data_IF_675923521027
#
_entry.id   IF_675923521027
#
_cell.length_a   1.000
_cell.length_b   1.000
_cell.length_c   1.000
_cell.angle_alpha   90.00
_cell.angle_beta   90.00
_cell.angle_gamma   90.00
#
_symmetry.space_group_name_H-M   'P 1'
#
loop_
_entity.id
_entity.type
_entity.pdbx_description
1 polymer ?
#
# COMPACT_ATOMS: atom_id res chain seq x y z
N UNK A 1 35.27 1.70 -62.41
CA UNK A 1 35.89 0.39 -61.40
C UNK A 1 35.47 -0.73 -61.11
N UNK A 2 36.21 -1.54 -61.26
CA UNK A 2 36.14 -2.99 -61.70
C UNK A 2 35.79 -3.69 -59.89
N UNK A 3 35.21 -4.59 -59.70
CA UNK A 3 34.10 -5.03 -58.68
C UNK A 3 35.06 -5.64 -57.91
N UNK A 4 35.80 -6.31 -58.22
CA UNK A 4 36.81 -6.65 -57.54
C UNK A 4 37.76 -5.49 -56.72
N UNK A 5 38.23 -4.92 -56.88
CA UNK A 5 39.08 -3.38 -56.43
C UNK A 5 37.54 -2.50 -56.08
N UNK A 6 36.60 -2.68 -55.87
CA UNK A 6 35.83 -1.86 -54.73
C UNK A 6 35.45 -2.97 -53.55
N UNK A 7 35.77 -4.38 -53.70
CA UNK A 7 35.67 -5.28 -52.63
C UNK A 7 37.34 -4.70 -51.76
N UNK A 8 38.09 -5.47 -52.64
CA UNK A 8 39.57 -4.94 -52.07
C UNK A 8 39.44 -3.29 -50.80
N UNK A 9 39.35 -2.71 -51.90
CA UNK A 9 38.97 -1.23 -51.27
C UNK A 9 38.41 -1.26 -49.79
N UNK A 10 37.08 -1.83 -49.92
CA UNK A 10 36.03 -1.49 -48.79
C UNK A 10 36.37 -3.02 -47.92
N UNK A 11 36.95 -3.47 -47.81
CA UNK A 11 37.42 -4.69 -46.72
C UNK A 11 39.02 -4.13 -46.93
N UNK A 12 39.93 -3.13 -47.00
CA UNK A 12 41.13 -2.89 -46.44
C UNK A 12 41.96 -4.35 -47.06
N UNK A 13 41.69 -5.48 -47.84
CA UNK A 13 42.47 -6.75 -48.13
C UNK A 13 42.97 -6.59 -49.56
N UNK A 14 44.35 -7.38 -49.90
CA UNK A 14 44.68 -7.27 -51.11
C UNK A 14 44.05 -8.31 -51.92
N UNK A 15 45.02 -8.30 -53.28
CA UNK A 15 43.98 -9.63 -54.30
C UNK A 15 44.85 -10.47 -53.83
N UNK A 16 45.71 -10.86 -52.88
CA UNK A 16 46.23 -12.22 -52.94
C UNK A 16 44.98 -12.60 -51.65
N UNK A 17 44.82 -11.85 -51.30
CA UNK A 17 43.88 -12.46 -49.72
C UNK A 17 42.30 -12.46 -50.18
N UNK A 18 42.08 -11.21 -51.33
CA UNK A 18 40.55 -11.98 -51.89
C UNK A 18 40.54 -12.96 -52.33
N UNK A 19 41.63 -13.67 -53.68
CA UNK A 19 41.92 -14.79 -54.28
C UNK A 19 41.61 -15.73 -52.95
N UNK A 20 42.03 -15.80 -51.73
CA UNK A 20 42.16 -16.71 -50.57
C UNK A 20 40.85 -17.21 -50.09
N UNK A 21 40.57 -15.78 -49.93
CA UNK A 21 39.14 -16.39 -49.67
C UNK A 21 37.81 -16.50 -50.24
N UNK A 22 38.45 -16.38 -51.98
CA UNK A 22 37.20 -16.91 -52.73
C UNK A 22 37.80 -18.03 -53.59
N UNK A 23 39.17 -18.81 -52.67
CA UNK A 23 39.91 -20.38 -53.17
C UNK A 23 40.05 -20.31 -54.33
N UNK A 24 40.68 -18.87 -55.57
CA UNK A 24 40.98 -19.34 -56.67
C UNK A 24 42.36 -18.74 -56.43
N UNK A 25 43.21 -18.85 -57.73
CA UNK A 25 44.35 -18.07 -58.21
C UNK A 25 44.47 -16.67 -58.01
N UNK A 26 45.55 -16.27 -57.43
CA UNK A 26 45.31 -14.52 -57.64
C UNK A 26 45.53 -14.42 -59.07
N UNK A 27 46.30 -15.08 -59.73
CA UNK A 27 46.31 -14.79 -61.49
C UNK A 27 44.75 -14.74 -62.32
N UNK A 28 44.09 -15.98 -61.66
CA UNK A 28 42.17 -15.53 -61.92
C UNK A 28 41.95 -14.22 -61.47
N UNK A 29 41.98 -13.46 -60.44
CA UNK A 29 41.64 -11.80 -60.16
C UNK A 29 42.84 -11.14 -60.90
N UNK A 30 43.62 -11.35 -61.27
CA UNK A 30 44.34 -10.55 -62.10
C UNK A 30 44.05 -10.33 -63.61
N UNK A 31 43.52 -11.08 -64.19
CA UNK A 31 42.92 -11.31 -65.15
C UNK A 31 41.09 -10.82 -65.22
N UNK A 32 40.72 -10.35 -63.92
CA UNK A 32 39.66 -9.39 -63.72
C UNK A 32 39.45 -8.28 -63.98
N UNK A 33 40.84 -7.14 -64.50
CA UNK A 33 41.07 -6.63 -64.96
C UNK A 33 39.83 -5.74 -66.11
N UNK A 34 39.70 -6.95 -66.88
CA UNK A 34 38.65 -6.83 -67.87
C UNK A 34 37.22 -7.86 -66.89
N UNK A 35 36.17 -7.09 -66.96
CA UNK A 35 34.79 -7.09 -66.07
C UNK A 35 34.21 -8.57 -66.94
N UNK A 36 34.10 -8.69 -68.35
CA UNK A 36 33.79 -9.82 -69.18
C UNK A 36 34.12 -11.19 -68.67
N UNK A 37 35.48 -11.45 -67.63
CA UNK A 37 35.99 -12.87 -67.33
C UNK A 37 35.82 -13.11 -66.11
N UNK A 38 34.91 -12.25 -65.64
CA UNK A 38 34.02 -12.21 -64.19
C UNK A 38 33.04 -13.12 -64.31
N UNK A 39 33.15 -15.22 -63.94
CA UNK A 39 31.57 -15.62 -64.01
C UNK A 39 31.12 -14.89 -62.97
N UNK A 40 29.85 -15.25 -63.14
CA UNK A 40 27.91 -14.80 -62.51
C UNK A 40 28.30 -15.55 -61.12
N UNK A 41 28.49 -16.30 -60.83
CA UNK A 41 28.98 -17.05 -59.32
C UNK A 41 30.20 -15.79 -58.75
N UNK A 42 31.38 -15.21 -59.24
CA UNK A 42 32.29 -14.58 -58.71
C UNK A 42 31.37 -13.01 -58.57
N UNK A 43 30.83 -12.72 -59.28
CA UNK A 43 30.26 -11.64 -59.07
C UNK A 43 29.39 -11.81 -58.42
N UNK A 44 28.45 -12.43 -58.01
CA UNK A 44 27.47 -12.49 -56.42
C UNK A 44 28.32 -12.52 -55.52
N UNK A 45 29.10 -13.54 -55.49
CA UNK A 45 30.02 -13.61 -54.39
C UNK A 45 30.68 -12.25 -53.91
N UNK A 46 30.98 -11.47 -54.45
CA UNK A 46 32.08 -10.18 -54.65
C UNK A 46 30.66 -9.37 -54.25
N UNK A 47 29.32 -9.17 -54.82
CA UNK A 47 28.71 -8.41 -53.96
C UNK A 47 27.49 -8.75 -53.10
N UNK A 48 27.67 -10.14 -52.37
CA UNK A 48 27.37 -10.23 -50.99
C UNK A 48 28.62 -9.40 -50.14
N UNK A 49 30.40 -9.86 -50.51
CA UNK A 49 31.34 -9.39 -49.70
C UNK A 49 31.18 -7.82 -49.24
N UNK A 50 30.70 -7.33 -50.22
CA UNK A 50 30.59 -5.62 -50.30
C UNK A 50 29.64 -5.31 -48.82
N UNK A 51 28.01 -6.25 -49.41
CA UNK A 51 26.63 -5.67 -48.44
C UNK A 51 26.88 -6.40 -47.41
N UNK A 52 27.64 -7.63 -47.16
CA UNK A 52 28.24 -8.19 -45.54
C UNK A 52 28.82 -7.08 -44.86
N UNK A 53 29.57 -6.58 -45.50
CA UNK A 53 30.83 -5.36 -44.61
C UNK A 53 29.48 -3.73 -43.84
N UNK A 54 29.00 -3.79 -45.36
CA UNK A 54 27.99 -2.74 -45.23
C UNK A 54 26.97 -2.82 -43.79
N UNK A 55 26.61 -4.32 -44.11
CA UNK A 55 25.79 -4.87 -42.71
C UNK A 55 26.66 -4.76 -41.38
N UNK A 56 27.68 -5.33 -41.24
CA UNK A 56 28.49 -5.43 -39.83
C UNK A 56 28.69 -3.83 -39.85
N UNK A 57 29.15 -2.63 -40.51
CA UNK A 57 29.25 -1.24 -40.28
C UNK A 57 27.38 -0.96 -39.58
N UNK A 58 26.73 -1.70 -39.71
CA UNK A 58 25.60 -0.74 -39.21
C UNK A 58 25.30 -1.35 -37.92
N UNK A 59 25.30 -2.88 -38.03
CA UNK A 59 25.34 -3.07 -36.70
C UNK A 59 26.14 -2.98 -35.81
N UNK A 60 27.08 -2.72 -35.92
CA UNK A 60 28.22 -2.08 -35.22
C UNK A 60 27.67 -0.55 -34.57
N UNK A 61 27.54 0.26 -35.60
CA UNK A 61 26.34 1.34 -35.07
C UNK A 61 25.28 1.56 -34.93
N UNK A 62 24.53 0.46 -34.57
CA UNK A 62 23.45 0.67 -33.63
C UNK A 62 23.66 0.00 -32.17
N UNK A 63 24.82 -0.68 -32.24
CA UNK A 63 25.77 -1.77 -31.37
C UNK A 63 26.19 -0.06 -30.25
N UNK A 64 27.09 0.70 -30.62
CA UNK A 64 27.60 2.12 -30.49
C UNK A 64 26.08 2.51 -29.75
N UNK A 65 25.32 2.80 -30.22
CA UNK A 65 23.95 3.90 -30.25
C UNK A 65 23.42 2.96 -28.61
N UNK A 66 23.52 1.69 -28.90
CA UNK A 66 22.74 1.09 -27.97
C UNK A 66 23.57 1.36 -26.56
N UNK A 67 24.99 0.65 -26.87
CA UNK A 67 25.82 1.23 -25.92
C UNK A 67 26.10 2.75 -25.15
N UNK A 68 25.50 4.01 -26.29
CA UNK A 68 25.59 5.80 -25.69
C UNK A 68 24.55 5.33 -24.95
N UNK A 69 22.85 5.08 -25.41
CA UNK A 69 21.99 4.82 -24.78
C UNK A 69 21.96 4.35 -23.31
N UNK A 70 22.36 3.16 -23.16
CA UNK A 70 22.64 2.67 -21.98
C UNK A 70 23.46 3.29 -20.79
N UNK A 71 25.04 4.02 -21.54
CA UNK A 71 25.51 4.60 -20.44
C UNK A 71 25.09 6.32 -20.29
N UNK A 72 23.91 6.54 -21.02
CA UNK A 72 23.29 8.07 -20.80
C UNK A 72 22.11 7.29 -19.81
N UNK A 73 21.77 6.26 -20.00
CA UNK A 73 20.64 5.79 -18.89
C UNK A 73 21.11 5.54 -17.75
N UNK A 74 22.01 4.64 -17.61
CA UNK A 74 22.84 4.53 -16.51
C UNK A 74 23.57 6.00 -15.53
N UNK A 75 23.51 6.90 -16.54
CA UNK A 75 23.81 8.07 -16.05
C UNK A 75 22.59 8.98 -15.22
N UNK A 76 21.58 8.18 -15.91
CA UNK A 76 20.17 8.71 -14.66
C UNK A 76 19.75 7.70 -13.79
N UNK A 77 20.08 6.34 -13.92
CA UNK A 77 20.29 5.20 -13.07
C UNK A 77 20.79 5.72 -12.30
N UNK A 78 21.82 5.90 -12.37
CA UNK A 78 22.51 6.69 -10.60
C UNK A 78 22.75 7.85 -9.81
N UNK A 79 21.01 8.16 -10.63
CA UNK A 79 20.75 9.07 -9.35
C UNK A 79 19.44 7.97 -9.08
N UNK A 80 20.26 7.42 -7.61
CA UNK A 80 19.54 6.87 -6.31
C UNK A 80 18.07 7.65 -6.50
N UNK A 81 16.92 6.84 -5.84
CA UNK A 81 15.89 7.25 -5.80
C UNK A 81 15.85 8.08 -4.77
N UNK A 82 15.25 9.86 -5.04
CA UNK A 82 14.66 10.74 -3.98
C UNK A 82 14.44 10.34 -2.62
N UNK A 83 15.20 10.80 -1.82
CA UNK A 83 14.70 10.25 -0.64
C UNK A 83 12.93 10.46 -0.41
N UNK A 84 12.64 11.06 -0.48
CA UNK A 84 10.89 11.38 -0.69
C UNK A 84 10.13 10.17 -1.74
N UNK A 85 10.86 9.95 -2.53
CA UNK A 85 9.98 8.60 -3.27
C UNK A 85 10.69 7.23 -2.99
N UNK A 86 11.61 7.11 -2.02
CA UNK A 86 11.99 6.07 -0.87
C UNK A 86 10.66 5.83 0.11
N UNK A 87 10.97 7.20 0.83
CA UNK A 87 9.57 7.05 2.03
C UNK A 87 8.27 6.79 1.05
N UNK A 88 8.16 7.32 0.08
CA UNK A 88 6.47 7.42 -0.40
C UNK A 88 6.68 5.92 -0.33
N UNK A 89 7.34 4.88 -1.32
CA UNK A 89 7.45 4.08 -1.64
C UNK A 89 7.11 3.04 -0.15
N UNK A 90 8.44 3.18 0.86
CA UNK A 90 8.01 2.17 1.96
C UNK A 90 6.64 2.51 2.61
N UNK A 91 5.63 4.22 2.57
CA UNK A 91 4.32 3.96 3.20
C UNK A 91 3.25 3.09 1.81
N UNK A 92 3.64 2.99 1.01
CA UNK A 92 2.70 2.18 0.36
C UNK A 92 3.44 0.55 0.55
N UNK A 93 4.15 0.56 0.78
CA UNK A 93 4.71 -1.17 0.98
C UNK A 93 3.81 -1.69 2.46
N UNK A 94 4.28 -0.30 3.20
CA UNK A 94 3.17 -0.52 4.59
C UNK A 94 1.88 -1.11 4.35
N UNK A 95 1.05 0.09 3.83
CA UNK A 95 -0.24 -0.36 3.30
C UNK A 95 -0.22 -1.86 2.66
N UNK A 96 0.71 -2.58 1.98
CA UNK A 96 0.36 -3.53 1.08
C UNK A 96 0.62 -4.80 2.45
N UNK A 97 1.91 -4.82 3.21
CA UNK A 97 1.82 -5.73 4.50
C UNK A 97 0.89 -5.67 5.09
N UNK A 98 -0.36 -4.57 5.68
CA UNK A 98 -1.50 -4.56 6.26
C UNK A 98 -2.43 -5.25 6.03
N UNK A 99 -2.89 -5.27 4.15
CA UNK A 99 -3.83 -5.88 3.15
C UNK A 99 -3.27 -7.41 3.08
N UNK A 100 -1.83 -7.82 3.79
CA UNK A 100 -1.18 -9.00 3.32
C UNK A 100 -1.19 -9.70 1.62
N UNK A 101 -0.89 -8.39 1.00
CA UNK A 101 -1.08 -8.24 -0.24
C UNK A 101 0.28 -8.51 -0.87
N UNK A 102 0.90 -9.26 -1.91
CA UNK A 102 1.76 -8.91 -3.18
C UNK A 102 1.12 -8.22 -3.90
N UNK A 103 2.23 -7.48 -4.73
CA UNK A 103 2.31 -6.35 -5.76
C UNK A 103 1.30 -7.10 -6.99
N UNK A 104 1.20 -8.39 -7.21
CA UNK A 104 0.09 -8.96 -7.85
C UNK A 104 -1.08 -8.40 -7.50
N UNK A 105 -1.19 -9.24 -6.25
CA UNK A 105 -2.83 -9.37 -5.66
C UNK A 105 -3.20 -7.85 -5.61
N UNK A 106 -1.98 -7.05 -5.11
CA UNK A 106 -2.59 -5.13 -5.05
C UNK A 106 -3.05 -4.75 -6.24
N UNK A 107 -1.76 -5.00 -7.48
CA UNK A 107 -2.32 -4.01 -8.62
C UNK A 107 -3.59 -4.70 -9.27
N UNK A 108 -4.27 -6.40 -8.93
CA UNK A 108 -5.28 -6.94 -9.13
C UNK A 108 -6.86 -5.98 -8.54
N UNK A 109 -6.17 -5.56 -7.30
CA UNK A 109 -7.15 -5.19 -6.72
C UNK A 109 -7.60 -3.33 -6.72
N UNK A 110 -6.14 -2.85 -7.49
CA UNK A 110 -6.02 -1.55 -7.82
C UNK A 110 -6.96 -1.89 -9.14
N UNK A 111 -7.21 -2.70 -9.46
CA UNK A 111 -7.80 -2.48 -11.06
C UNK A 111 -6.99 -2.24 -12.05
N UNK A 112 -5.80 -2.48 -11.97
CA UNK A 112 -4.87 -2.22 -13.40
C UNK A 112 -4.57 -3.21 -14.26
N UNK A 113 -4.46 -2.89 -15.61
CA UNK A 113 -4.58 -3.82 -16.48
C UNK A 113 -3.26 -4.94 -16.17
N UNK A 114 -2.47 -4.48 -15.51
CA UNK A 114 -1.05 -5.59 -15.15
C UNK A 114 -0.24 -5.45 -13.88
N UNK A 115 0.43 -5.89 -13.86
CA UNK A 115 1.12 -5.30 -12.34
C UNK A 115 2.79 -4.75 -12.41
N UNK A 116 2.85 -4.75 -13.89
CA UNK A 116 4.36 -4.03 -13.99
C UNK A 116 4.17 -2.75 -13.50
N UNK A 117 3.45 -1.53 -13.58
CA UNK A 117 3.64 -0.43 -12.81
C UNK A 117 3.53 -0.31 -11.81
N UNK A 118 3.17 -1.40 -10.73
CA UNK A 118 3.21 -1.34 -9.49
C UNK A 118 4.68 -1.69 -9.07
N UNK A 119 4.87 -2.74 -9.65
CA UNK A 119 6.35 -3.30 -9.70
C UNK A 119 7.77 -2.29 -9.84
N UNK A 120 7.57 -1.67 -11.06
CA UNK A 120 8.10 -0.39 -11.17
C UNK A 120 8.46 0.37 -10.33
N UNK A 121 7.61 0.24 -9.71
CA UNK A 121 7.64 1.61 -8.45
C UNK A 121 7.90 1.46 -7.57
N UNK A 122 7.20 0.20 -7.12
CA UNK A 122 7.91 -0.46 -6.10
C UNK A 122 9.56 -0.55 -5.71
N UNK A 123 10.43 -1.24 -7.43
CA UNK A 123 11.30 -1.54 -7.41
C UNK A 123 11.84 0.50 -7.84
N UNK A 124 11.91 1.15 -7.31
CA UNK A 124 12.12 2.52 -7.66
C UNK A 124 12.61 2.82 -9.18
N UNK A 125 12.36 1.99 -10.82
CA UNK A 125 12.45 2.01 -11.59
C UNK A 125 11.48 2.79 -12.08
N UNK A 126 10.17 3.43 -11.60
CA UNK A 126 9.78 4.70 -12.30
C UNK A 126 8.93 5.32 -10.82
N UNK A 127 8.65 6.81 -11.36
CA UNK A 127 8.39 7.51 -10.30
C UNK A 127 6.84 7.26 -10.40
N UNK A 128 6.05 7.16 -9.72
CA UNK A 128 3.83 7.23 -9.30
C UNK A 128 4.14 8.26 -9.62
N UNK A 129 2.93 8.52 -10.75
CA UNK A 129 1.89 9.67 -11.24
C UNK A 129 1.04 9.77 -10.27
N UNK A 130 0.06 11.19 -10.62
CA UNK A 130 -0.71 11.58 -9.47
C UNK A 130 -2.00 10.41 -9.86
N UNK A 131 -2.58 10.11 -10.80
CA UNK A 131 -3.85 9.29 -11.45
C UNK A 131 -3.37 7.75 -10.19
N UNK A 132 -2.25 7.50 -10.50
CA UNK A 132 -1.92 6.28 -9.92
C UNK A 132 -1.93 6.69 -8.30
N UNK A 133 -1.08 7.55 -7.83
CA UNK A 133 -1.31 7.78 -6.16
C UNK A 133 -3.10 8.05 -5.55
N UNK A 134 -3.95 8.68 -6.67
CA UNK A 134 -5.26 9.22 -5.94
C UNK A 134 -6.07 7.66 -6.26
N UNK A 135 -5.33 6.73 -6.76
CA UNK A 135 -6.65 5.71 -7.55
C UNK A 135 -5.84 4.61 -6.19
N UNK A 136 -4.43 4.72 -5.32
CA UNK A 136 -3.61 3.86 -4.61
C UNK A 136 -4.77 4.08 -3.39
N UNK A 137 -4.79 5.66 -3.09
CA UNK A 137 -5.43 5.99 -1.80
C UNK A 137 -6.90 5.78 -1.54
N UNK A 138 -7.58 5.67 -2.87
CA UNK A 138 -9.08 5.46 -2.85
C UNK A 138 -9.24 3.94 -2.63
N UNK A 139 -8.55 3.18 -2.98
CA UNK A 139 -8.09 1.53 -3.11
C UNK A 139 -7.92 1.19 -1.85
N UNK A 140 -7.64 1.73 -1.00
CA UNK A 140 -6.74 1.11 0.04
C UNK A 140 -7.33 2.24 1.09
N UNK A 141 -8.33 2.99 0.73
CA UNK A 141 -9.01 3.92 1.84
C UNK A 141 -7.92 4.89 3.03
N UNK A 142 -7.03 4.97 2.64
CA UNK A 142 -6.02 5.41 3.40
C UNK A 142 -5.86 7.46 3.47
N UNK A 143 -5.15 7.89 4.41
CA UNK A 143 -5.02 9.26 4.38
C UNK A 143 -4.22 9.75 3.29
N UNK A 144 -4.89 10.39 2.58
CA UNK A 144 -3.62 11.35 1.32
C UNK A 144 -2.70 12.53 2.28
N UNK A 145 -2.75 13.08 3.18
CA UNK A 145 -1.76 13.64 3.20
C UNK A 145 -0.42 12.66 4.06
N UNK A 146 -1.17 11.51 4.82
CA UNK A 146 -0.35 10.41 5.42
C UNK A 146 0.58 9.88 4.07
N UNK A 147 -0.12 9.44 2.83
CA UNK A 147 0.93 9.21 2.40
C UNK A 147 1.52 10.06 1.67
N UNK A 148 1.27 10.91 0.88
CA UNK A 148 1.71 12.08 0.04
C UNK A 148 3.20 12.57 1.25
N UNK A 149 2.60 13.35 2.93
CA UNK A 149 3.57 14.36 3.45
C UNK A 149 3.96 13.47 4.53
N UNK A 150 3.52 11.91 4.84
CA UNK A 150 4.08 11.32 6.29
C UNK A 150 3.52 11.75 7.32
N UNK A 151 2.59 12.96 7.30
CA UNK A 151 1.97 13.31 8.49
C UNK A 151 0.37 12.57 8.94
N UNK A 152 0.31 12.50 10.29
CA UNK A 152 -0.93 11.91 11.35
C UNK A 152 -0.54 10.39 10.71
N UNK A 153 -1.85 9.78 10.59
CA UNK A 153 -1.27 7.88 10.13
C UNK A 153 -2.26 7.50 8.67
N UNK A 154 -2.21 6.58 8.40
CA UNK A 154 -2.76 5.99 6.96
C UNK A 154 -4.22 5.84 7.34
N UNK A 155 -4.84 5.34 8.82
CA UNK A 155 -6.30 4.95 8.63
C UNK A 155 -6.73 6.00 9.74
N UNK A 156 -6.31 7.53 9.80
CA UNK A 156 -7.01 8.05 10.16
C UNK A 156 -8.23 8.88 9.32
N UNK A 157 -9.19 8.13 9.10
CA UNK A 157 -9.98 8.82 8.08
C UNK A 157 -11.31 8.90 8.57
N UNK A 158 -11.95 9.99 9.20
CA UNK A 158 -12.71 10.63 9.69
C UNK A 158 -14.12 10.88 9.14
N UNK A 159 -15.21 10.40 9.20
CA UNK A 159 -16.14 9.83 9.22
C UNK A 159 -17.60 10.15 10.44
N UNK A 160 -17.60 9.87 11.19
CA UNK A 160 -18.26 10.26 12.30
C UNK A 160 -17.83 11.68 12.95
N UNK A 161 -19.45 12.02 12.67
CA UNK A 161 -19.57 13.68 12.95
C UNK A 161 -20.67 14.03 13.77
N UNK A 162 -20.93 12.80 14.34
CA UNK A 162 -21.20 13.12 16.29
C UNK A 162 -20.40 14.03 17.42
N UNK A 163 -21.16 14.53 17.82
CA UNK A 163 -19.95 15.22 19.27
C UNK A 163 -20.81 14.83 20.68
N UNK A 164 -21.44 13.83 20.72
CA UNK A 164 -22.41 13.12 21.68
C UNK A 164 -22.85 11.91 21.08
N UNK A 165 -22.91 11.09 22.35
CA UNK A 165 -23.31 9.48 22.02
C UNK A 165 -24.96 9.40 21.80
N UNK A 166 -25.61 10.46 21.77
CA UNK A 166 -27.06 10.33 21.48
C UNK A 166 -27.11 10.72 19.82
N UNK A 167 -26.33 12.08 19.15
CA UNK A 167 -25.95 12.12 17.67
C UNK A 167 -25.70 10.28 17.02
N UNK A 168 -24.54 10.02 17.70
CA UNK A 168 -23.95 8.94 17.48
C UNK A 168 -25.49 7.20 17.04
N UNK A 169 -26.52 7.64 17.85
CA UNK A 169 -27.44 6.93 17.95
C UNK A 169 -28.35 7.14 16.52
N UNK A 170 -28.32 8.76 16.60
CA UNK A 170 -28.86 8.88 15.33
C UNK A 170 -28.79 8.91 13.70
N UNK A 171 -27.12 8.48 13.96
CA UNK A 171 -26.50 8.14 12.49
C UNK A 171 -25.88 6.67 12.81
N UNK A 172 -26.46 5.42 13.27
CA UNK A 172 -26.22 4.40 13.87
C UNK A 172 -26.16 3.55 12.79
N UNK A 173 -27.06 3.85 11.58
CA UNK A 173 -27.87 3.27 10.59
C UNK A 173 -26.41 3.26 9.25
N UNK A 174 -25.57 4.40 9.47
CA UNK A 174 -24.57 4.79 8.64
C UNK A 174 -23.44 3.59 8.76
N UNK A 175 -22.92 3.04 10.02
CA UNK A 175 -22.20 2.18 10.36
C UNK A 175 -22.70 0.48 10.01
N UNK A 176 -21.95 0.20 9.26
CA UNK A 176 -22.37 -2.03 9.66
C UNK A 176 -22.08 -2.10 10.80
N UNK A 177 -21.13 -1.65 11.30
CA UNK A 177 -20.72 -2.41 13.08
C UNK A 177 -19.93 -0.99 13.69
N UNK A 178 -20.57 -1.27 15.32
CA UNK A 178 -19.53 -0.58 16.57
C UNK A 178 -19.23 -1.37 17.13
N UNK A 179 -17.55 -0.85 17.91
CA UNK A 179 -17.30 -1.97 18.93
C UNK A 179 -17.25 -0.69 19.71
N UNK A 180 -17.12 -1.08 20.88
CA UNK A 180 -16.83 -0.89 22.38
C UNK A 180 -15.60 -1.28 22.69
N UNK A 181 -14.57 -0.96 22.80
CA UNK A 181 -12.66 -1.32 23.12
C UNK A 181 -12.48 -1.15 24.26
N UNK A 182 -12.03 -2.41 24.56
CA UNK A 182 -11.01 -1.88 26.22
C UNK A 182 -9.61 -2.56 26.08
N UNK A 183 -8.95 -1.95 26.96
CA UNK A 183 -7.51 -3.26 27.14
C UNK A 183 -7.32 -4.30 28.22
N UNK A 184 -6.89 -5.01 28.23
CA UNK A 184 -7.04 -6.76 29.28
C UNK A 184 -6.79 -6.48 30.32
N UNK A 185 -6.06 -5.23 30.57
CA UNK A 185 -5.19 -4.77 31.85
C UNK A 185 -6.30 -3.84 32.54
N UNK A 186 -7.21 -3.55 32.21
CA UNK A 186 -8.31 -2.40 32.57
C UNK A 186 -7.12 -0.78 32.80
N UNK A 187 -6.25 -0.67 32.29
CA UNK A 187 -4.60 0.86 32.52
C UNK A 187 -5.55 1.61 31.85
N UNK A 188 -6.81 1.68 30.65
CA UNK A 188 -6.44 2.76 29.68
C UNK A 188 -7.81 3.15 29.57
N UNK A 189 -8.32 4.19 28.67
CA UNK A 189 -9.32 4.76 28.69
C UNK A 189 -10.31 3.00 27.58
N UNK A 190 -11.99 3.23 27.92
CA UNK A 190 -12.31 2.37 27.29
C UNK A 190 -12.61 3.44 26.21
N UNK A 191 -12.75 3.07 24.91
CA UNK A 191 -13.49 3.70 23.58
C UNK A 191 -14.12 3.38 22.67
N UNK A 192 -14.78 4.01 21.41
CA UNK A 192 -15.57 3.46 20.56
C UNK A 192 -14.49 3.60 19.25
N UNK A 193 -15.16 2.90 18.39
CA UNK A 193 -14.87 2.46 17.26
C UNK A 193 -15.77 2.06 16.18
N UNK A 194 -16.31 2.91 14.99
CA UNK A 194 -17.15 2.66 14.05
C UNK A 194 -16.97 1.88 12.62
N UNK A 195 -17.21 0.77 11.91
CA UNK A 195 -16.97 0.47 10.72
C UNK A 195 -17.95 0.97 9.97
N UNK A 196 -17.71 1.99 8.76
CA UNK A 196 -18.84 2.41 7.44
C UNK A 196 -19.25 0.97 6.92
N UNK A 197 -19.98 1.49 6.00
CA UNK A 197 -20.57 0.89 4.67
C UNK A 197 -19.39 0.06 3.84
N UNK A 198 -18.39 1.18 3.61
CA UNK A 198 -17.48 0.74 3.05
C UNK A 198 -16.12 0.04 3.37
N UNK A 199 -16.40 0.00 4.49
CA UNK A 199 -15.23 -1.02 5.11
C UNK A 199 -14.32 -0.13 6.10
N UNK A 200 -14.56 1.18 6.03
CA UNK A 200 -13.72 2.03 6.66
C UNK A 200 -13.95 1.91 8.17
N UNK A 201 -13.08 2.51 9.06
CA UNK A 201 -12.69 2.97 10.30
C UNK A 201 -12.34 4.08 10.69
N UNK A 202 -13.45 4.71 11.47
CA UNK A 202 -12.99 5.86 12.28
C UNK A 202 -13.41 5.28 13.80
N UNK A 203 -12.42 6.71 14.28
CA UNK A 203 -12.47 6.62 16.07
C UNK A 203 -13.24 7.57 17.02
N UNK A 204 -14.23 7.45 17.50
CA UNK A 204 -15.02 8.20 18.33
C UNK A 204 -14.45 9.15 19.07
N UNK A 205 -14.10 10.45 19.14
CA UNK A 205 -13.16 11.01 19.79
C UNK A 205 -13.38 11.85 21.37
N UNK A 206 -14.38 11.21 21.80
CA UNK A 206 -14.42 10.91 23.46
C UNK A 206 -13.98 9.46 24.25
N UNK A 207 -13.22 9.86 24.73
CA UNK A 207 -12.43 8.29 25.59
C UNK A 207 -13.37 8.64 27.46
N UNK A 208 -13.71 6.97 27.14
CA UNK A 208 -14.34 6.53 28.60
C UNK A 208 -13.38 6.10 29.79
N UNK A 209 -13.57 6.59 31.07
CA UNK A 209 -12.35 6.17 32.14
C UNK A 209 -12.82 5.03 32.80
N UNK A 210 -13.16 4.06 31.88
CA UNK A 210 -13.50 2.90 32.57
C UNK A 210 -12.28 1.44 32.64
N UNK A 211 -11.82 1.91 34.16
CA UNK A 211 -10.26 1.06 33.94
C UNK A 211 -9.86 1.47 35.48
N UNK A 212 -8.92 1.05 36.41
CA UNK A 212 -8.65 0.71 37.55
C UNK A 212 -7.89 2.39 37.74
N UNK A 213 -7.25 2.40 37.08
CA UNK A 213 -6.34 3.93 37.44
C UNK A 213 -7.30 5.36 37.20
N UNK A 214 -8.55 5.29 37.08
CA UNK A 214 -9.10 6.34 36.80
C UNK A 214 -10.00 6.79 38.05
N UNK A 215 -10.49 7.68 37.97
CA UNK A 215 -11.35 8.60 38.91
C UNK A 215 -12.21 8.81 38.41
N UNK A 216 -13.48 8.40 38.83
CA UNK A 216 -14.97 8.74 38.55
C UNK A 216 -15.41 10.08 39.10
N UNK A 217 -14.75 11.26 38.35
CA UNK A 217 -15.25 12.71 38.99
C UNK A 217 -16.63 12.64 38.00
N UNK A 218 -17.73 14.07 37.98
CA UNK A 218 -19.02 14.63 37.63
C UNK A 218 -18.72 14.43 36.23
N UNK A 219 -18.07 14.72 35.94
CA UNK A 219 -18.04 14.32 34.44
C UNK A 219 -17.96 12.72 33.88
N UNK A 220 -17.47 12.39 34.13
CA UNK A 220 -16.85 10.74 33.95
C UNK A 220 -17.77 10.31 34.36
N UNK A 221 -18.77 10.30 35.22
CA UNK A 221 -20.19 9.28 35.74
C UNK A 221 -21.11 9.65 34.75
N UNK A 222 -21.30 10.58 33.98
CA UNK A 222 -22.15 11.72 32.92
C UNK A 222 -21.74 10.62 31.61
N UNK A 223 -20.30 10.83 31.48
CA UNK A 223 -20.47 9.72 30.29
C UNK A 223 -20.21 8.29 30.55
N UNK A 224 -20.24 7.80 31.45
CA UNK A 224 -20.58 6.23 32.17
C UNK A 224 -22.20 6.13 31.46
N UNK A 225 -22.87 6.70 32.14
CA UNK A 225 -24.26 6.84 32.14
C UNK A 225 -24.68 6.64 30.67
N UNK A 226 -23.95 8.27 29.75
CA UNK A 226 -23.84 8.15 28.60
C UNK A 226 -23.72 7.26 27.65
N UNK A 227 -22.75 6.26 27.96
CA UNK A 227 -22.05 4.64 27.54
C UNK A 227 -23.06 3.87 27.54
N UNK A 228 -23.52 4.08 28.79
CA UNK A 228 -24.70 2.38 29.01
C UNK A 228 -25.75 2.86 28.48
N UNK A 229 -26.50 4.02 28.33
CA UNK A 229 -27.63 4.45 27.75
C UNK A 229 -26.99 4.21 25.83
N UNK A 230 -26.48 4.22 25.58
CA UNK A 230 -25.99 4.14 24.00
C UNK A 230 -25.99 2.78 23.60
N UNK A 231 -25.44 1.77 24.94
CA UNK A 231 -25.17 0.40 24.36
C UNK A 231 -26.31 -0.13 24.54
N UNK A 232 -27.41 0.30 25.32
CA UNK A 232 -28.51 -0.01 25.21
C UNK A 232 -29.48 -0.11 24.19
N UNK A 233 -29.34 1.45 23.49
CA UNK A 233 -30.31 1.38 22.59
C UNK A 233 -30.10 0.52 21.36
N UNK A 234 -28.45 0.17 21.29
CA UNK A 234 -27.89 -0.02 19.90
C UNK A 234 -27.50 -1.76 20.36
N UNK A 235 -27.69 -2.13 21.22
CA UNK A 235 -27.01 -3.72 21.77
C UNK A 235 -26.65 -4.61 20.26
N UNK A 236 -27.60 -4.80 19.55
CA UNK A 236 -27.44 -5.72 18.61
C UNK A 236 -26.83 -5.36 17.13
N UNK A 237 -25.93 -3.84 17.62
CA UNK A 237 -25.28 -3.20 16.77
C UNK A 237 -23.78 -3.01 17.16
N UNK A 238 -23.37 -3.19 18.19
CA UNK A 238 -22.65 -3.13 19.25
C UNK A 238 -21.49 -4.23 19.54
N UNK A 239 -20.53 -4.20 19.11
CA UNK A 239 -19.82 -5.40 19.64
C UNK A 239 -18.62 -4.77 20.99
N UNK A 240 -19.05 -5.27 22.08
CA UNK A 240 -17.98 -5.49 23.15
C UNK A 240 -16.83 -5.90 23.12
N UNK A 241 -15.85 -5.38 22.84
CA UNK A 241 -14.19 -5.81 22.95
C UNK A 241 -13.51 -5.57 23.60
N UNK A 242 -12.69 -6.92 23.93
CA UNK A 242 -11.55 -6.78 25.06
C UNK A 242 -9.91 -7.16 24.08
N UNK A 243 -9.37 -6.28 24.22
CA UNK A 243 -7.71 -6.52 23.57
C UNK A 243 -6.65 -6.85 24.49
N UNK A 244 -5.61 -7.15 24.03
CA UNK A 244 -4.21 -6.96 25.13
C UNK A 244 -3.79 -5.61 24.81
N UNK A 245 -3.74 -5.54 25.66
CA UNK A 245 -2.03 -3.72 25.77
C UNK A 245 -1.94 -3.62 24.61
N UNK A 246 -1.50 -3.97 23.72
CA UNK A 246 -0.08 -4.32 22.68
C UNK A 246 -1.27 -3.82 21.40
N UNK A 247 -2.41 -4.69 21.40
CA UNK A 247 -3.10 -4.72 20.09
C UNK A 247 -4.03 -3.40 20.07
N UNK A 248 -4.65 -3.08 21.50
CA UNK A 248 -4.86 -1.96 21.61
C UNK A 248 -4.15 -0.80 21.11
N UNK A 249 -3.15 -0.64 22.23
CA UNK A 249 -2.29 0.68 21.50
C UNK A 249 -1.90 0.56 19.96
N UNK A 250 -1.78 -0.74 18.97
CA UNK A 250 -1.93 -0.96 17.78
C UNK A 250 -3.47 -0.43 17.05
N UNK A 251 -3.79 0.14 17.47
CA UNK A 251 -5.67 0.25 16.96
C UNK A 251 -5.75 1.68 17.23
N UNK A 252 -5.17 2.13 18.05
CA UNK A 252 -5.39 3.70 18.86
C UNK A 252 -4.35 4.30 18.05
N UNK A 253 -2.86 4.06 17.55
CA UNK A 253 -2.17 4.31 17.17
C UNK A 253 -2.67 4.75 15.75
N UNK A 254 -3.27 3.65 14.78
CA UNK A 254 -3.99 3.93 13.40
C UNK A 254 -3.23 4.11 12.50
N UNK A 255 -2.20 3.28 12.48
CA UNK A 255 -1.19 2.63 11.54
C UNK A 255 -0.75 1.48 11.47
N UNK A 256 -2.15 0.92 11.76
CA UNK A 256 -2.53 -0.28 11.19
C UNK A 256 -3.87 -0.71 10.93
N UNK A 257 -3.82 -1.26 10.00
CA UNK A 257 -5.44 -1.83 9.81
C UNK A 257 -6.05 -2.04 10.90
N UNK A 258 -7.43 -1.48 11.34
CA UNK A 258 -8.14 -2.04 12.65
C UNK A 258 -9.18 -3.31 12.21
N UNK A 259 -8.89 -3.33 10.57
CA UNK A 259 -9.84 -4.92 10.54
C UNK A 259 -9.01 -6.23 11.17
N UNK A 260 -7.58 -5.92 10.88
CA UNK A 260 -6.23 -7.01 10.98
C UNK A 260 -6.80 -7.79 12.50
N UNK A 261 -7.09 -6.01 13.54
CA UNK A 261 -6.66 -6.12 14.97
C UNK A 261 -8.11 -6.96 15.38
N UNK A 262 -9.37 -6.40 14.99
CA UNK A 262 -10.55 -6.65 15.57
C UNK A 262 -11.53 -7.69 14.82
N UNK A 263 -10.51 -8.63 13.84
CA UNK A 263 -10.93 -9.93 12.90
C UNK A 263 -11.25 -10.84 14.49
N UNK A 264 -10.41 -11.29 15.09
CA UNK A 264 -10.14 -12.72 15.93
C UNK A 264 -10.12 -11.49 17.43
N UNK A 265 -10.56 -10.85 17.76
CA UNK A 265 -10.93 -9.51 19.59
C UNK A 265 -11.33 -10.95 20.14
N UNK A 266 -11.28 -10.59 21.46
CA UNK A 266 -11.98 -11.55 22.39
C UNK A 266 -12.91 -10.34 22.83
N UNK A 267 -14.53 -11.26 23.26
CA UNK A 267 -15.76 -10.55 23.38
C UNK A 267 -15.09 -9.96 25.08
N UNK A 268 -15.69 -8.69 25.10
CA UNK A 268 -15.59 -8.27 26.33
C UNK A 268 -16.44 -8.54 27.67
N UNK A 269 -16.26 -9.62 28.22
CA UNK A 269 -17.20 -9.97 29.27
C UNK A 269 -17.73 -9.05 30.61
N UNK A 270 -16.09 -8.15 30.50
CA UNK A 270 -16.54 -7.33 31.77
C UNK A 270 -17.46 -6.17 31.25
N UNK A 271 -17.82 -5.70 30.34
CA UNK A 271 -18.27 -4.58 29.72
C UNK A 271 -19.66 -4.67 29.61
N UNK A 272 -19.80 -6.59 29.53
CA UNK A 272 -20.80 -7.32 29.19
C UNK A 272 -21.82 -7.06 30.64
N UNK A 273 -20.74 -7.83 31.70
CA UNK A 273 -21.49 -7.61 32.82
C UNK A 273 -22.25 -6.43 33.23
N UNK A 274 -21.06 -5.44 33.35
CA UNK A 274 -21.16 -3.64 33.64
C UNK A 274 -22.16 -2.72 32.99
N UNK A 275 -23.17 -3.50 31.52
CA UNK A 275 -23.90 -2.97 31.21
C UNK A 275 -24.81 -3.96 31.46
N UNK A 276 -25.32 -5.56 31.81
CA UNK A 276 -26.34 -5.97 32.31
C UNK A 276 -27.17 -5.43 34.01
N UNK A 277 -25.88 -4.71 34.70
CA UNK A 277 -26.33 -4.86 36.09
C UNK A 277 -27.13 -4.73 36.96
N UNK A 278 -27.30 -6.52 36.34
CA UNK A 278 -27.86 -7.68 37.38
C UNK A 278 -26.79 -8.73 38.23
N UNK A 279 -25.55 -8.57 37.52
CA UNK A 279 -24.52 -9.14 37.81
C UNK A 279 -24.16 -8.92 39.35
N UNK A 280 -23.85 -9.80 39.93
CA UNK A 280 -22.69 -9.82 41.31
C UNK A 280 -21.84 -10.35 40.84
N UNK A 281 -20.88 -9.84 40.28
CA UNK A 281 -19.85 -10.21 39.47
C UNK A 281 -18.34 -8.64 40.08
N UNK A 282 -18.56 -8.60 41.23
CA UNK A 282 -17.74 -7.49 42.17
C UNK A 282 -16.82 -8.42 42.29
N UNK A 283 -16.50 -9.61 42.67
CA UNK A 283 -15.74 -10.46 43.08
C UNK A 283 -14.24 -10.97 41.52
N UNK A 284 -14.98 -10.37 40.72
CA UNK A 284 -13.99 -11.05 39.05
C UNK A 284 -13.46 -9.66 38.97
N UNK A 285 -13.79 -8.59 38.89
CA UNK A 285 -13.05 -7.38 38.39
C UNK A 285 -12.88 -6.30 39.28
N UNK A 286 -12.85 -6.70 40.53
CA UNK A 286 -12.12 -5.38 41.64
C UNK A 286 -13.47 -4.60 41.74
N UNK A 287 -12.96 -3.70 42.70
CA UNK A 287 -13.73 -2.85 43.44
C UNK A 287 -14.18 -1.47 42.46
N UNK A 288 -13.46 -1.13 41.69
CA UNK A 288 -13.41 -0.18 40.98
C UNK A 288 -14.48 -0.35 39.65
N UNK A 289 -14.68 -1.94 39.78
CA UNK A 289 -16.12 -2.05 38.90
C UNK A 289 -17.19 -2.06 39.06
N UNK A 290 -17.56 -2.32 40.79
CA UNK A 290 -18.95 -1.90 41.43
C UNK A 290 -18.97 -1.04 41.20
N UNK A 291 -17.46 0.30 41.88
CA UNK A 291 -18.06 1.50 41.98
C UNK A 291 -18.94 2.51 40.77
N UNK A 292 -18.45 1.79 39.09
CA UNK A 292 -18.92 1.92 37.82
C UNK A 292 -20.44 1.47 37.72
N UNK A 293 -20.92 0.13 38.73
CA UNK A 293 -22.37 -0.63 38.76
C UNK A 293 -23.07 0.43 39.56
N UNK A 294 -22.60 0.83 40.14
CA UNK A 294 -23.20 2.04 41.62
C UNK A 294 -23.38 3.02 41.06
N UNK A 295 -22.77 3.74 40.43
CA UNK A 295 -22.71 5.19 39.53
C UNK A 295 -23.93 4.80 38.72
N UNK A 296 -23.86 3.66 38.15
CA UNK A 296 -24.79 3.89 36.67
C UNK A 296 -26.42 3.56 37.36
N UNK A 297 -26.43 2.68 38.30
CA UNK A 297 -27.88 2.65 39.23
C UNK A 297 -28.29 3.81 39.71
N UNK A 298 -27.34 4.35 40.50
CA UNK A 298 -27.38 5.52 41.20
C UNK A 298 -28.04 6.63 40.76
N UNK A 299 -27.62 6.90 39.43
CA UNK A 299 -27.70 8.00 38.46
C UNK A 299 -29.25 7.41 37.89
N UNK A 300 -29.29 6.20 37.35
CA UNK A 300 -30.79 6.00 36.88
C UNK A 300 -31.99 6.05 38.09
N UNK A 301 -31.41 5.84 39.18
CA UNK A 301 -32.11 6.64 39.95
C UNK A 301 -33.08 8.24 40.13
N UNK A 302 -31.84 9.42 40.07
CA UNK A 302 -32.23 10.46 40.22
C UNK A 302 -32.76 11.24 38.99
N UNK A 303 -32.64 9.69 37.57
CA UNK A 303 -33.00 10.33 36.59
C UNK A 303 -35.15 9.84 36.50
N UNK A 304 -35.04 9.02 37.15
CA UNK A 304 -36.51 8.40 37.51
C UNK A 304 -37.34 9.49 38.33
N UNK A 305 -36.49 9.83 39.62
CA UNK A 305 -37.15 11.02 40.52
C UNK A 305 -37.61 12.33 39.74
N UNK A 306 -36.71 13.12 38.83
CA UNK A 306 -36.12 13.60 38.18
C UNK A 306 -37.66 14.13 36.35
N UNK A 307 -38.41 12.78 36.33
CA UNK A 307 -39.12 12.46 35.43
C UNK A 307 -40.63 12.61 36.35
N UNK A 308 -40.71 12.21 37.67
CA UNK A 308 -41.87 11.98 38.19
C UNK A 308 -42.37 12.96 39.04
N UNK A 309 -41.10 14.25 39.29
CA UNK A 309 -41.52 15.52 39.25
C UNK A 309 -41.92 16.67 38.49
#
# INVERSE_FOLDING_TARGET
MSIYKKVCDALGISRKELADKLGISKATIDSWSDSSRISNTAQVALELMIENHSLSNIVGKIQEAQKAFNEYNTGNILQSASDDHKKLVERMKHILSEFKLTTITAAKKMNELGFERLDKIMTFKKYPDFEFLEKFISTFQILDVWLLEGKFAPFDIKFIQSHSLKQLTDEINEFLKIYIVHSSDNETYTKIVAMNKKGQYDFYDNDFCIGKNFIMSGIECGDLLSLYDFYKANKYRIELVQLEREEYDKLFSRDYYAANILKYHKHSYMLDDLFDLNTDNSSKYEDFYQECIDIIKYQLEIRKKNKNN
#
